data_IF_868019513358
#
_entry.id   IF_868019513358
#
_cell.length_a   1.000
_cell.length_b   1.000
_cell.length_c   1.000
_cell.angle_alpha   90.00
_cell.angle_beta   90.00
_cell.angle_gamma   90.00
#
_symmetry.space_group_name_H-M   'P 1'
#
loop_
_entity.id
_entity.type
_entity.pdbx_description
1 polymer ?
#
# COMPACT_ATOMS: atom_id res chain seq x y z
N UNK A 1 8.59 -0.28 -42.92
CA UNK A 1 9.75 0.41 -41.48
C UNK A 1 8.22 0.62 -40.00
N UNK A 2 7.68 0.11 -39.41
CA UNK A 2 6.73 0.18 -38.56
C UNK A 2 7.61 1.13 -37.53
N UNK A 3 7.19 2.51 -37.36
CA UNK A 3 7.05 4.06 -36.39
C UNK A 3 6.48 2.79 -35.20
N UNK A 4 7.47 2.25 -34.04
CA UNK A 4 7.24 2.36 -32.76
C UNK A 4 6.76 3.44 -31.93
N UNK A 5 5.32 3.96 -32.07
CA UNK A 5 4.07 4.68 -31.63
C UNK A 5 4.63 4.55 -29.95
N UNK A 6 5.13 5.64 -29.12
CA UNK A 6 5.46 5.25 -27.55
C UNK A 6 4.11 5.98 -27.46
N UNK A 7 3.24 4.81 -27.21
CA UNK A 7 1.73 5.14 -26.61
C UNK A 7 2.20 5.39 -24.78
N UNK A 8 1.67 6.80 -24.75
CA UNK A 8 2.10 7.28 -23.74
C UNK A 8 0.78 6.74 -23.00
N UNK A 9 0.91 5.91 -21.89
CA UNK A 9 -0.29 4.97 -21.02
C UNK A 9 -0.28 6.78 -20.11
N UNK A 10 -1.67 7.07 -20.32
CA UNK A 10 -2.12 7.67 -19.59
C UNK A 10 -2.36 7.14 -17.85
N UNK A 11 -2.30 7.76 -16.87
CA UNK A 11 -3.05 7.28 -15.21
C UNK A 11 -3.51 8.35 -15.16
N UNK A 12 -4.80 7.58 -14.51
CA UNK A 12 -5.44 8.57 -13.32
C UNK A 12 -5.17 8.37 -12.17
N UNK A 13 -4.68 9.56 -11.27
CA UNK A 13 -4.56 9.25 -9.49
C UNK A 13 -5.37 9.95 -8.79
N UNK A 14 -6.24 8.78 -7.84
CA UNK A 14 -7.06 9.23 -7.19
C UNK A 14 -6.67 9.34 -5.74
N UNK A 15 -6.40 10.34 -4.86
CA UNK A 15 -6.11 10.38 -3.33
C UNK A 15 -7.84 9.29 -2.91
N UNK A 16 -6.94 8.58 -1.90
CA UNK A 16 -8.30 8.15 -0.78
C UNK A 16 -8.64 8.67 0.48
N UNK A 17 -9.60 8.81 0.62
CA UNK A 17 -9.80 9.51 2.03
C UNK A 17 -9.76 8.12 3.00
N UNK A 18 -9.46 8.34 4.19
CA UNK A 18 -9.27 7.51 5.13
C UNK A 18 -10.83 6.83 5.20
N UNK A 19 -11.85 7.08 5.38
CA UNK A 19 -12.77 6.27 5.10
C UNK A 19 -12.98 5.60 3.97
N UNK A 20 -12.28 5.05 2.96
CA UNK A 20 -12.00 4.27 1.99
C UNK A 20 -11.84 2.85 2.58
N UNK A 21 -12.16 2.17 2.07
CA UNK A 21 -12.26 0.73 2.35
C UNK A 21 -11.16 0.21 1.88
N UNK A 22 -10.36 1.06 0.99
CA UNK A 22 -8.96 0.25 0.95
C UNK A 22 -7.85 0.56 1.78
N UNK A 23 -8.18 1.97 2.58
CA UNK A 23 -7.19 2.53 3.55
C UNK A 23 -7.06 1.57 4.64
N UNK A 24 -8.29 0.80 5.23
CA UNK A 24 -8.52 0.22 6.33
C UNK A 24 -8.29 -1.18 5.99
N UNK A 25 -8.23 -1.78 4.88
CA UNK A 25 -7.92 -2.93 4.15
C UNK A 25 -6.20 -2.52 4.45
N UNK A 26 -5.47 -1.79 4.34
CA UNK A 26 -3.81 -1.52 4.09
C UNK A 26 -3.69 -1.56 5.26
N UNK A 27 -4.05 -0.69 6.14
CA UNK A 27 -3.92 -0.45 7.41
C UNK A 27 -4.39 -1.93 8.78
N UNK A 28 -4.92 -2.92 8.18
CA UNK A 28 -5.12 -4.18 8.37
C UNK A 28 -3.76 -5.05 8.46
N UNK A 29 -3.63 -4.74 6.89
CA UNK A 29 -2.86 -5.85 5.87
C UNK A 29 -0.76 -5.40 6.91
N UNK A 30 -0.81 -3.83 7.00
CA UNK A 30 0.32 -3.86 7.39
C UNK A 30 0.21 -3.84 8.90
N UNK A 31 -0.71 -3.99 9.60
CA UNK A 31 -0.66 -4.33 11.30
C UNK A 31 -0.29 -5.81 11.41
N UNK A 32 -0.66 -6.73 10.61
CA UNK A 32 -0.65 -8.22 9.77
C UNK A 32 0.46 -8.82 10.07
N UNK A 33 1.68 -7.56 9.19
CA UNK A 33 2.68 -7.76 8.84
C UNK A 33 3.81 -7.55 9.63
N UNK A 34 3.59 -6.42 10.22
CA UNK A 34 4.61 -6.34 11.36
C UNK A 34 4.26 -7.20 12.82
N UNK A 35 3.14 -8.31 13.30
CA UNK A 35 2.60 -9.01 14.27
C UNK A 35 3.50 -10.14 13.87
N UNK A 36 3.43 -10.73 12.41
CA UNK A 36 3.96 -11.69 11.89
C UNK A 36 5.47 -11.41 12.33
N UNK A 37 5.94 -10.28 11.60
CA UNK A 37 7.64 -10.43 12.38
C UNK A 37 7.97 -9.93 13.64
N UNK A 38 7.10 -9.15 14.31
CA UNK A 38 7.77 -8.50 15.31
C UNK A 38 7.68 -9.80 16.56
N UNK A 39 6.28 -10.50 16.68
CA UNK A 39 5.84 -11.19 17.88
C UNK A 39 6.31 -12.65 17.21
N UNK A 40 6.21 -13.18 16.40
CA UNK A 40 6.05 -14.32 15.59
C UNK A 40 5.19 -14.95 15.80
N UNK A 41 3.99 -14.17 15.64
CA UNK A 41 2.30 -14.41 15.62
C UNK A 41 1.93 -14.51 14.15
N UNK A 42 1.37 -15.56 13.96
CA UNK A 42 0.28 -16.09 12.70
C UNK A 42 -0.48 -15.93 13.39
N UNK A 43 -2.08 -15.09 12.67
CA UNK A 43 -2.97 -15.28 12.78
C UNK A 43 -3.10 -16.91 12.79
N UNK A 44 -4.04 -17.65 14.01
CA UNK A 44 -4.63 -19.38 13.38
C UNK A 44 -5.72 -19.28 12.43
N UNK A 45 -6.39 -17.77 12.29
CA UNK A 45 -7.49 -17.18 11.46
C UNK A 45 -7.61 -16.60 11.39
N UNK A 46 -8.00 -16.35 10.19
CA UNK A 46 -8.21 -14.50 9.22
C UNK A 46 -9.35 -14.37 10.04
N UNK A 47 -10.42 -14.50 10.62
CA UNK A 47 -11.57 -13.81 11.14
C UNK A 47 -11.21 -13.14 12.22
N UNK A 48 -10.00 -13.51 13.21
CA UNK A 48 -9.22 -12.69 14.04
C UNK A 48 -7.68 -12.20 14.09
N UNK A 49 -7.62 -11.23 13.30
CA UNK A 49 -6.68 -10.50 13.42
C UNK A 49 -7.13 -9.37 14.50
N UNK A 50 -6.37 -9.02 15.53
CA UNK A 50 -5.98 -8.36 16.57
C UNK A 50 -5.48 -7.20 16.07
N UNK A 51 -4.28 -7.47 14.84
CA UNK A 51 -3.18 -6.37 14.71
C UNK A 51 -3.40 -5.52 13.45
N UNK A 52 -4.29 -4.26 13.64
CA UNK A 52 -4.36 -3.30 12.56
C UNK A 52 -3.92 -1.99 13.46
N UNK A 53 -3.24 -1.51 11.90
CA UNK A 53 -2.01 0.01 12.24
C UNK A 53 -3.15 0.63 12.57
N UNK A 54 -3.06 1.77 13.55
CA UNK A 54 -4.40 2.63 14.08
C UNK A 54 -4.37 3.70 12.52
N UNK A 55 -3.54 4.36 12.33
CA UNK A 55 -3.91 5.41 10.87
C UNK A 55 -2.44 5.11 10.62
N UNK A 56 -1.97 5.65 9.42
CA UNK A 56 -0.75 5.99 8.69
C UNK A 56 0.07 7.53 9.25
N UNK A 57 1.45 7.16 9.69
CA UNK A 57 2.06 8.47 9.88
C UNK A 57 1.71 10.14 9.47
N UNK A 58 2.03 11.14 9.84
CA UNK A 58 1.95 11.82 9.69
C UNK A 58 2.76 12.88 7.51
N UNK A 59 2.19 12.95 6.51
CA UNK A 59 2.22 13.31 5.43
C UNK A 59 2.44 12.02 4.79
N UNK A 60 2.03 11.04 4.77
CA UNK A 60 1.54 9.86 4.02
C UNK A 60 0.08 10.19 3.19
N UNK A 61 0.13 9.68 2.14
CA UNK A 61 -1.34 9.53 1.43
C UNK A 61 -1.40 8.31 0.52
N UNK A 62 -2.38 7.70 0.69
CA UNK A 62 -2.75 6.57 0.27
C UNK A 62 -4.13 7.02 -1.48
N UNK A 63 -3.50 6.57 -2.40
CA UNK A 63 -3.89 6.84 -3.63
C UNK A 63 -3.53 5.41 -4.67
N UNK A 64 -5.15 5.40 -5.48
CA UNK A 64 -5.09 4.69 -6.15
C UNK A 64 -4.69 5.27 -7.45
N UNK A 65 -3.76 4.30 -8.40
CA UNK A 65 -3.63 4.20 -9.67
C UNK A 65 -4.41 3.57 -10.87
N UNK A 66 -5.30 4.25 -11.31
CA UNK A 66 -6.54 3.47 -12.50
C UNK A 66 -5.47 3.86 -13.60
N UNK A 67 -4.97 2.46 -14.50
CA UNK A 67 -4.52 2.63 -15.56
C UNK A 67 -5.47 2.86 -16.94
N UNK A 68 -5.57 3.83 -17.89
CA UNK A 68 -6.79 4.27 -18.79
C UNK A 68 -6.76 3.32 -19.93
N UNK A 69 -5.20 2.77 -20.38
CA UNK A 69 -5.00 2.03 -20.79
C UNK A 69 -4.97 0.53 -20.55
N UNK A 70 -5.32 -0.64 -20.82
CA UNK A 70 -5.61 -1.76 -20.87
C UNK A 70 -5.09 -2.65 -22.09
N UNK A 71 -4.14 -3.61 -22.40
CA UNK A 71 -3.68 -4.71 -22.91
C UNK A 71 -4.67 -5.42 -23.48
N UNK A 72 -5.62 -5.72 -22.28
CA UNK A 72 -6.73 -6.60 -22.51
C UNK A 72 -7.72 -6.05 -22.53
N UNK A 73 -8.82 -6.39 -23.27
CA UNK A 73 -10.34 -5.37 -23.34
C UNK A 73 -10.90 -6.20 -22.59
N UNK A 74 -11.11 -4.85 -21.61
CA UNK A 74 -12.52 -5.28 -20.85
C UNK A 74 -12.00 -5.27 -19.28
N UNK A 75 -10.41 -5.52 -19.08
CA UNK A 75 -9.47 -5.36 -17.64
C UNK A 75 -9.14 -3.80 -17.65
N UNK A 76 -9.96 -3.01 -16.76
CA UNK A 76 -8.85 -1.82 -16.11
C UNK A 76 -8.12 -2.12 -14.74
N UNK A 77 -6.93 -2.19 -15.32
CA UNK A 77 -6.09 -2.47 -14.07
C UNK A 77 -6.08 -1.33 -12.75
N UNK A 78 -6.63 -1.45 -11.43
CA UNK A 78 -6.06 -0.40 -10.67
C UNK A 78 -5.32 -0.93 -9.13
N UNK A 79 -4.47 0.06 -9.28
CA UNK A 79 -3.05 -0.68 -7.99
C UNK A 79 -4.16 0.61 -6.96
N UNK A 80 -3.13 0.38 -5.66
CA UNK A 80 -3.21 1.24 -4.53
C UNK A 80 -1.98 1.31 -3.93
N UNK A 81 -1.37 2.63 -3.89
CA UNK A 81 -0.26 2.69 -3.39
C UNK A 81 -0.05 3.83 -2.01
N UNK A 82 1.02 3.49 -1.30
CA UNK A 82 1.00 4.20 -0.35
C UNK A 82 2.00 5.16 -0.77
N UNK A 83 2.10 6.93 -0.16
CA UNK A 83 3.31 7.68 -0.98
C UNK A 83 3.69 8.68 0.17
N UNK A 84 4.70 8.96 0.15
CA UNK A 84 5.51 9.99 1.04
C UNK A 84 6.35 11.07 0.58
N UNK A 85 7.00 12.04 1.03
CA UNK A 85 7.84 12.96 0.52
C UNK A 85 8.38 11.78 -0.23
N UNK A 86 9.48 10.78 0.01
CA UNK A 86 10.42 10.61 -0.87
C UNK A 86 10.86 9.08 -0.91
N UNK A 87 9.13 8.48 -0.62
CA UNK A 87 9.12 6.89 -1.36
C UNK A 87 7.56 6.59 -1.51
N UNK A 88 7.65 5.99 -2.85
CA UNK A 88 6.29 4.82 -2.55
C UNK A 88 6.17 3.63 -2.68
N UNK A 89 5.36 3.04 -1.78
CA UNK A 89 5.37 1.75 -1.78
C UNK A 89 3.63 0.99 -2.19
N UNK A 90 4.15 -0.25 -3.22
CA UNK A 90 3.66 -0.47 -3.92
C UNK A 90 2.47 -1.73 -3.20
N UNK A 91 2.74 -1.92 -1.92
CA UNK A 91 2.47 -3.17 -1.13
C UNK A 91 2.10 -3.05 0.21
N UNK A 92 0.90 -3.18 1.11
CA UNK A 92 1.37 -3.29 2.30
C UNK A 92 2.50 -3.61 2.99
N UNK A 93 3.04 -4.50 2.05
CA UNK A 93 4.06 -5.59 2.85
C UNK A 93 5.49 -4.43 2.80
N UNK A 94 5.68 -3.70 1.50
CA UNK A 94 6.74 -2.97 1.50
C UNK A 94 6.80 -1.73 2.42
N UNK A 95 5.86 -1.60 2.64
CA UNK A 95 5.58 -0.45 3.92
C UNK A 95 5.71 -1.04 5.13
N UNK A 96 5.26 -2.43 5.78
CA UNK A 96 5.32 -2.44 7.04
C UNK A 96 6.80 -2.58 6.70
N UNK A 97 7.62 -3.59 6.78
CA UNK A 97 9.47 -3.43 6.45
C UNK A 97 9.57 -1.81 6.84
N UNK A 98 9.26 -0.90 6.68
CA UNK A 98 9.85 0.12 6.87
C UNK A 98 9.69 0.92 7.82
N UNK A 99 7.99 1.04 8.11
CA UNK A 99 6.99 0.69 9.49
C UNK A 99 7.59 0.38 11.39
N UNK A 100 8.52 -1.03 10.51
CA UNK A 100 9.48 -1.81 11.27
C UNK A 100 10.64 -0.85 11.89
N UNK A 101 11.44 -0.41 10.51
CA UNK A 101 12.62 0.35 10.46
C UNK A 101 12.57 1.76 11.39
N UNK A 102 11.18 2.25 11.52
CA UNK A 102 10.99 3.52 12.28
C UNK A 102 10.58 2.99 13.57
N UNK A 103 10.51 1.98 14.05
CA UNK A 103 9.73 1.65 15.28
C UNK A 103 10.94 1.51 15.91
N UNK A 104 11.70 0.45 15.33
CA UNK A 104 13.42 -0.07 16.04
C UNK A 104 14.52 1.21 15.68
N UNK A 105 14.45 2.31 15.06
CA UNK A 105 14.95 3.03 15.05
C UNK A 105 14.93 4.22 16.32
N UNK A 106 13.73 4.25 16.87
CA UNK A 106 12.87 5.05 17.68
C UNK A 106 13.44 4.48 19.39
N UNK A 107 14.18 3.34 19.41
CA UNK A 107 14.40 2.39 20.64
C UNK A 107 15.76 2.97 20.73
N UNK A 108 16.53 3.81 20.25
CA UNK A 108 18.13 3.96 20.63
C UNK A 108 18.13 5.00 20.51
N UNK A 109 17.02 6.35 20.86
CA UNK A 109 17.17 7.60 21.90
C UNK A 109 16.80 7.32 23.36
#
# INVERSE_FOLDING_TARGET
>A
MAKNGHHTIHSRVVVLPDSDTNHQEWLQKIGVHIAKVMFNKLPEDDANQPFTLGEFPDGMLLYRRDKTHSDRAGHRRSDVYLRTSCATFRSPAEFARHAMWLMDAHKHQ
#
